data_IF_619329970038
#
_entry.id   IF_619329970038
#
_cell.length_a   1.000
_cell.length_b   1.000
_cell.length_c   1.000
_cell.angle_alpha   90.00
_cell.angle_beta   90.00
_cell.angle_gamma   90.00
#
_symmetry.space_group_name_H-M   'P 1'
#
loop_
_entity.id
_entity.type
_entity.pdbx_description
1 polymer ?
#
# COMPACT_ATOMS: atom_id res chain seq x y z
N UNK A 1 29.81 -9.10 -16.72
CA UNK A 1 30.53 -7.94 -15.70
C UNK A 1 29.24 -7.34 -15.45
N UNK A 2 28.67 -7.46 -13.84
CA UNK A 2 28.28 -6.54 -13.47
C UNK A 2 28.48 -5.02 -12.96
N UNK A 3 28.52 -4.48 -13.98
CA UNK A 3 28.98 -2.62 -12.68
C UNK A 3 28.33 -2.65 -11.78
N UNK A 4 29.70 -2.37 -10.64
CA UNK A 4 28.61 -1.95 -9.47
C UNK A 4 27.43 -0.89 -9.44
N UNK A 5 27.10 -1.18 -8.97
CA UNK A 5 25.52 -0.59 -8.36
C UNK A 5 26.31 1.19 -7.99
N UNK A 6 26.84 0.73 -7.17
CA UNK A 6 27.93 2.03 -6.23
C UNK A 6 28.32 3.09 -7.13
N UNK A 7 29.09 2.25 -7.86
CA UNK A 7 29.92 2.97 -9.38
C UNK A 7 29.40 4.02 -10.16
N UNK A 8 27.86 3.90 -10.66
CA UNK A 8 27.03 4.35 -10.65
C UNK A 8 26.40 5.98 -10.18
N UNK A 9 25.82 5.67 -9.19
CA UNK A 9 25.30 6.31 -7.56
C UNK A 9 26.26 7.89 -7.56
N UNK A 10 25.56 8.59 -8.20
CA UNK A 10 25.63 10.11 -7.65
C UNK A 10 25.23 10.61 -7.26
N UNK A 11 25.32 11.20 -6.13
CA UNK A 11 24.71 12.07 -5.27
C UNK A 11 24.12 13.85 -6.14
N UNK A 12 23.25 13.62 -6.87
CA UNK A 12 23.30 15.32 -7.48
C UNK A 12 22.11 15.93 -6.27
N UNK A 13 22.73 17.12 -6.46
CA UNK A 13 22.37 18.50 -5.64
C UNK A 13 21.53 19.05 -6.40
N UNK A 14 20.15 18.45 -6.30
CA UNK A 14 19.00 19.48 -6.66
C UNK A 14 17.98 19.72 -5.62
N UNK A 15 17.60 20.74 -5.48
CA UNK A 15 16.74 21.52 -4.09
C UNK A 15 15.44 21.59 -4.41
N UNK A 16 14.24 21.07 -3.67
CA UNK A 16 12.77 21.26 -3.24
C UNK A 16 12.69 22.60 -3.34
N UNK A 17 11.39 22.71 -3.82
CA UNK A 17 10.83 24.00 -3.41
C UNK A 17 10.84 24.46 -2.40
N UNK A 18 11.42 24.04 -1.05
CA UNK A 18 11.76 24.75 0.58
C UNK A 18 12.86 24.70 0.60
N UNK A 19 14.08 24.40 -0.59
CA UNK A 19 15.08 24.59 -0.47
C UNK A 19 16.38 23.50 0.18
N UNK A 20 15.45 21.96 0.68
CA UNK A 20 15.79 21.21 0.62
C UNK A 20 16.75 20.07 -0.12
N UNK A 21 17.43 19.38 -0.14
CA UNK A 21 18.53 18.82 -1.28
C UNK A 21 17.41 17.57 -1.40
N UNK A 22 17.55 17.41 -2.61
CA UNK A 22 16.66 15.83 -3.46
C UNK A 22 18.03 14.81 -3.67
N UNK A 23 18.02 13.80 -2.32
CA UNK A 23 18.78 12.73 -2.94
C UNK A 23 18.95 11.91 -3.95
N UNK A 24 19.58 12.05 -4.99
CA UNK A 24 18.47 11.03 -6.18
C UNK A 24 19.67 10.07 -6.23
N UNK A 25 19.70 8.65 -6.51
CA UNK A 25 20.76 8.12 -7.25
C UNK A 25 20.33 7.36 -8.77
N UNK A 26 21.12 7.18 -9.82
CA UNK A 26 20.89 6.76 -10.95
C UNK A 26 20.35 5.46 -11.40
N UNK A 27 20.61 4.39 -10.37
CA UNK A 27 20.50 2.88 -10.83
C UNK A 27 19.21 2.17 -9.47
N UNK A 28 19.52 2.74 -8.54
CA UNK A 28 18.39 1.72 -7.75
C UNK A 28 17.55 2.06 -6.38
N UNK A 29 17.31 3.15 -6.01
CA UNK A 29 16.63 3.35 -4.66
C UNK A 29 15.27 4.32 -5.26
N UNK A 30 15.43 4.80 -6.72
CA UNK A 30 14.88 6.05 -7.15
C UNK A 30 15.61 7.90 -6.62
N UNK A 31 14.31 8.28 -6.30
CA UNK A 31 15.13 9.67 -5.76
C UNK A 31 14.65 9.79 -3.88
N UNK A 32 15.45 10.15 -3.20
CA UNK A 32 15.07 10.09 -1.99
C UNK A 32 15.25 11.57 -1.24
N UNK A 33 14.15 12.28 -0.47
CA UNK A 33 14.48 13.34 0.06
C UNK A 33 14.45 12.99 1.71
N UNK A 34 15.47 13.82 2.04
CA UNK A 34 14.60 14.23 3.76
C UNK A 34 15.13 15.54 4.01
N UNK A 35 13.83 16.03 4.78
CA UNK A 35 13.51 17.43 4.61
C UNK A 35 12.77 17.51 6.79
N UNK A 36 12.24 18.84 6.70
CA UNK A 36 11.62 18.94 7.73
C UNK A 36 10.86 20.13 7.82
N UNK A 37 9.65 20.33 8.05
CA UNK A 37 8.54 21.11 8.05
C UNK A 37 9.06 22.91 8.13
N UNK A 38 8.25 23.92 7.63
CA UNK A 38 8.73 24.76 8.43
C UNK A 38 8.33 24.81 9.80
N UNK A 39 8.92 25.63 10.31
CA UNK A 39 9.83 27.14 10.15
C UNK A 39 11.31 26.54 9.75
N UNK A 40 11.66 25.03 10.28
CA UNK A 40 13.30 24.70 9.57
C UNK A 40 13.86 25.47 8.46
N UNK A 41 15.02 25.85 8.22
CA UNK A 41 15.33 26.34 7.22
C UNK A 41 17.26 25.92 7.13
N UNK A 42 17.38 25.46 5.41
CA UNK A 42 18.85 24.90 4.86
C UNK A 42 19.54 25.93 5.51
N UNK A 43 20.31 26.23 6.01
CA UNK A 43 21.14 27.18 6.08
C UNK A 43 23.08 26.63 5.37
N UNK A 44 23.69 25.26 5.33
CA UNK A 44 24.85 25.54 4.69
C UNK A 44 24.15 23.62 3.71
N UNK A 45 24.85 23.80 2.43
CA UNK A 45 25.09 22.66 1.91
C UNK A 45 26.34 21.89 1.23
N UNK A 46 27.04 20.93 1.62
CA UNK A 46 28.22 20.92 0.98
C UNK A 46 28.13 19.42 0.28
N UNK A 47 28.31 19.50 -0.97
CA UNK A 47 28.41 18.38 -1.48
C UNK A 47 29.16 17.62 -2.84
N UNK A 48 29.66 16.26 -2.19
CA UNK A 48 31.19 15.71 -3.17
C UNK A 48 30.41 14.63 -3.66
N UNK A 49 30.91 13.90 -4.58
CA UNK A 49 30.75 12.88 -5.38
C UNK A 49 29.73 11.58 -4.25
N UNK A 50 30.40 11.25 -3.19
CA UNK A 50 29.56 10.37 -2.21
C UNK A 50 29.40 10.74 -1.13
N UNK A 51 29.32 12.01 -0.46
CA UNK A 51 28.69 12.74 0.42
C UNK A 51 27.76 13.68 0.13
N UNK A 52 27.06 14.06 0.96
CA UNK A 52 26.01 15.16 0.40
C UNK A 52 25.53 15.60 2.40
N UNK A 53 25.91 16.74 2.55
CA UNK A 53 25.28 17.21 3.94
C UNK A 53 24.99 18.32 4.09
N UNK A 54 23.77 18.59 4.83
CA UNK A 54 23.00 19.60 5.20
C UNK A 54 22.43 19.74 6.37
N UNK A 55 23.19 21.03 6.52
CA UNK A 55 22.60 21.64 7.72
C UNK A 55 21.36 22.76 7.63
N UNK A 56 20.28 22.66 8.60
CA UNK A 56 19.64 23.53 8.60
C UNK A 56 19.27 24.07 10.35
N UNK A 57 18.65 25.09 10.15
CA UNK A 57 18.66 25.76 11.61
C UNK A 57 16.67 25.93 12.07
N UNK A 58 16.67 25.37 12.97
CA UNK A 58 15.16 26.43 13.97
C UNK A 58 14.99 27.78 14.48
N UNK A 59 13.83 28.48 14.10
CA UNK A 59 14.17 30.22 14.82
C UNK A 59 14.02 29.55 16.43
N UNK A 60 13.89 28.73 17.35
CA UNK A 60 13.58 27.68 18.80
C UNK A 60 15.46 27.88 19.01
N UNK A 61 15.93 27.88 18.49
CA UNK A 61 17.11 27.27 18.60
C UNK A 61 17.09 25.74 18.99
N UNK A 62 17.20 25.18 18.03
CA UNK A 62 17.43 23.40 17.28
C UNK A 62 18.52 23.87 16.42
N UNK A 63 19.21 22.68 15.65
CA UNK A 63 20.31 22.97 14.80
C UNK A 63 19.87 21.46 14.25
N UNK A 64 19.80 21.11 13.17
CA UNK A 64 19.62 19.59 12.30
C UNK A 64 20.66 19.84 11.68
N UNK A 65 21.55 18.38 11.34
CA UNK A 65 22.63 17.86 10.14
C UNK A 65 21.65 16.95 9.92
N UNK A 66 21.80 16.43 7.99
CA UNK A 66 21.59 15.48 7.56
C UNK A 66 22.97 15.27 6.99
N UNK A 67 23.41 13.96 6.61
CA UNK A 67 24.15 13.39 5.65
C UNK A 67 23.99 11.98 5.62
N UNK A 68 24.40 11.92 4.01
CA UNK A 68 23.89 11.35 3.15
C UNK A 68 25.82 10.56 2.52
N UNK A 69 25.86 9.54 3.10
CA UNK A 69 27.27 9.15 2.21
C UNK A 69 27.43 7.38 1.28
N UNK A 70 27.38 7.55 0.67
CA UNK A 70 27.33 6.76 -0.62
C UNK A 70 28.80 5.86 -0.66
N UNK A 71 28.67 4.27 -0.24
CA UNK A 71 29.70 3.74 -0.65
C UNK A 71 29.56 2.42 -0.91
N UNK A 72 30.15 1.56 -0.01
CA UNK A 72 28.92 -0.10 -0.41
C UNK A 72 27.87 -0.09 -0.09
N UNK A 73 27.43 1.18 0.55
CA UNK A 73 25.87 0.94 1.04
C UNK A 73 25.59 2.40 0.75
N UNK A 74 24.47 2.99 1.25
CA UNK A 74 23.80 4.06 1.43
C UNK A 74 23.29 4.63 2.84
N UNK A 75 24.10 5.32 3.34
CA UNK A 75 24.16 5.38 5.13
C UNK A 75 23.14 6.93 5.15
N UNK A 76 22.26 7.28 5.99
CA UNK A 76 21.65 8.13 6.26
C UNK A 76 21.53 8.60 7.60
N UNK A 77 22.32 9.39 7.78
CA UNK A 77 22.45 10.19 9.33
C UNK A 77 21.90 11.28 9.79
N UNK A 78 20.83 11.50 10.73
CA UNK A 78 20.69 12.94 11.12
C UNK A 78 20.54 13.17 12.34
N UNK A 79 21.06 13.93 13.05
CA UNK A 79 21.04 14.28 14.09
C UNK A 79 20.32 16.01 14.36
N UNK A 80 19.42 15.82 15.22
CA UNK A 80 18.63 17.41 15.84
C UNK A 80 19.31 17.51 17.03
N UNK A 81 19.83 18.70 17.57
CA UNK A 81 20.52 19.38 18.31
C UNK A 81 20.10 20.53 18.81
N UNK A 82 19.91 20.90 19.97
CA UNK A 82 19.09 21.94 20.90
C UNK A 82 20.42 22.36 20.69
N UNK A 83 20.61 23.84 20.43
CA UNK A 83 21.24 24.86 20.62
C UNK A 83 21.65 26.51 21.93
N UNK A 84 20.34 26.49 22.27
CA UNK A 84 20.40 27.53 23.85
C UNK A 84 19.95 26.44 25.20
N UNK A 85 19.37 27.37 26.17
CA UNK A 85 19.94 26.91 27.50
C UNK A 85 18.39 26.54 27.67
N UNK A 86 17.24 26.65 26.82
CA UNK A 86 15.75 26.48 27.14
C UNK A 86 15.61 25.60 26.90
N UNK A 87 14.64 24.75 27.13
CA UNK A 87 13.73 23.23 26.68
C UNK A 87 13.43 24.12 25.08
N UNK A 88 13.32 22.82 24.24
CA UNK A 88 12.39 23.38 22.86
C UNK A 88 11.55 22.67 22.56
N UNK A 89 10.50 22.73 21.94
CA UNK A 89 9.62 21.77 21.00
C UNK A 89 9.56 22.26 19.33
N UNK A 90 10.46 21.04 18.60
CA UNK A 90 10.30 21.60 16.85
C UNK A 90 9.98 20.38 16.52
N UNK A 91 8.94 20.71 14.77
CA UNK A 91 8.90 19.67 13.93
C UNK A 91 10.15 18.61 13.77
N UNK A 92 10.12 17.31 13.92
CA UNK A 92 10.73 16.57 13.18
C UNK A 92 11.09 16.37 11.80
N UNK A 93 12.10 15.59 11.53
CA UNK A 93 12.70 15.46 9.68
C UNK A 93 11.55 14.53 9.50
N UNK A 94 11.39 14.54 8.13
CA UNK A 94 10.60 13.37 7.06
C UNK A 94 12.05 13.28 6.11
N UNK A 95 11.38 11.75 6.04
CA UNK A 95 11.88 10.67 4.54
C UNK A 95 10.81 10.55 3.85
N UNK A 96 10.71 11.09 2.83
CA UNK A 96 10.15 10.70 1.34
C UNK A 96 10.24 10.21 0.41
N UNK A 97 10.22 9.47 -0.50
CA UNK A 97 10.35 8.90 -1.44
C UNK A 97 9.22 8.64 -2.58
N UNK A 98 10.33 9.58 -4.06
CA UNK A 98 9.99 9.87 -5.19
C UNK A 98 9.99 9.46 -6.11
N UNK A 99 9.50 7.66 -5.82
CA UNK A 99 9.70 6.79 -6.48
C UNK A 99 8.24 6.61 -7.76
N UNK A 100 8.46 6.19 -8.66
CA UNK A 100 7.20 5.06 -9.57
C UNK A 100 6.14 4.53 -8.81
N UNK A 101 6.78 3.27 -8.19
CA UNK A 101 5.97 2.75 -7.61
C UNK A 101 6.03 3.03 -5.75
N UNK A 102 4.78 2.95 -5.34
CA UNK A 102 5.23 3.22 -3.69
C UNK A 102 5.88 2.06 -2.61
N UNK A 103 6.72 2.69 -2.03
CA UNK A 103 7.99 2.15 -1.22
C UNK A 103 6.83 1.63 0.31
N UNK A 104 7.39 -0.06 0.27
CA UNK A 104 6.43 -0.71 1.90
C UNK A 104 7.84 -0.07 2.75
N UNK A 105 7.42 0.41 3.49
CA UNK A 105 7.72 0.83 4.76
C UNK A 105 7.40 0.82 5.96
N UNK A 106 8.07 0.00 7.54
CA UNK A 106 7.51 -0.54 8.46
C UNK A 106 8.24 0.69 9.30
N UNK A 107 7.89 1.49 10.01
CA UNK A 107 8.78 2.50 10.58
C UNK A 107 8.04 2.48 12.22
N UNK A 108 8.38 1.34 12.90
CA UNK A 108 7.96 0.90 14.30
C UNK A 108 8.60 1.07 15.30
N UNK A 109 8.92 2.52 15.52
CA UNK A 109 9.75 3.13 16.68
C UNK A 109 11.40 2.95 16.34
N UNK A 110 11.42 2.00 17.79
CA UNK A 110 13.16 2.00 17.54
C UNK A 110 13.76 0.92 16.58
N UNK A 111 12.85 0.01 15.81
CA UNK A 111 13.03 -0.67 14.26
C UNK A 111 12.48 -0.31 13.35
N UNK A 112 12.92 -0.45 12.08
CA UNK A 112 12.31 0.39 11.02
C UNK A 112 12.73 -0.15 9.38
N UNK A 113 11.94 -0.62 8.86
CA UNK A 113 12.42 -1.40 7.86
C UNK A 113 11.95 -0.56 6.29
N UNK A 114 12.24 0.04 5.45
CA UNK A 114 11.88 0.62 4.38
C UNK A 114 12.42 0.17 3.14
N UNK A 115 11.92 -0.79 2.21
CA UNK A 115 12.22 -1.17 0.71
C UNK A 115 11.35 -0.44 -0.48
N UNK A 116 12.57 0.04 -1.34
CA UNK A 116 12.03 0.94 -2.66
C UNK A 116 12.49 -0.48 -3.68
N UNK A 117 11.52 -0.25 -5.00
CA UNK A 117 11.18 -1.12 -6.06
C UNK A 117 10.92 -0.03 -6.79
N UNK A 118 11.90 0.49 -7.69
CA UNK A 118 11.83 1.52 -8.75
C UNK A 118 11.36 0.49 -10.37
N UNK A 119 10.39 0.78 -11.11
CA UNK A 119 10.16 -0.03 -12.15
C UNK A 119 11.23 0.23 -12.91
N UNK A 120 12.13 0.84 -12.71
CA UNK A 120 13.88 1.10 -13.67
C UNK A 120 14.85 1.01 -12.51
N UNK A 121 15.38 -0.20 -11.63
CA UNK A 121 16.37 -0.33 -11.55
C UNK A 121 16.51 -1.34 -10.34
N UNK A 122 17.21 -1.50 -9.59
CA UNK A 122 17.71 -2.55 -8.14
C UNK A 122 16.79 -2.49 -7.61
N UNK A 123 16.14 -3.05 -6.26
CA UNK A 123 15.73 -3.25 -4.96
C UNK A 123 16.96 -2.15 -3.89
N UNK A 124 16.42 -2.25 -2.77
CA UNK A 124 16.61 -1.48 -2.09
C UNK A 124 16.30 -1.79 -0.37
N UNK A 125 16.71 -2.60 0.57
CA UNK A 125 16.44 -2.87 1.27
C UNK A 125 16.91 -1.20 2.37
N UNK A 126 16.25 -0.69 3.37
CA UNK A 126 17.04 0.09 4.43
C UNK A 126 16.64 -0.21 5.69
N UNK A 127 17.21 -0.47 6.54
CA UNK A 127 17.50 -0.66 8.10
C UNK A 127 17.47 0.37 9.15
N UNK A 128 16.98 0.87 9.94
CA UNK A 128 17.59 1.84 10.52
C UNK A 128 18.08 1.35 11.64
N UNK A 129 19.64 1.88 11.93
CA UNK A 129 20.23 1.65 13.03
C UNK A 129 20.17 2.29 14.53
N UNK A 130 19.33 3.51 14.50
CA UNK A 130 19.06 4.31 15.16
C UNK A 130 17.46 5.27 15.06
N UNK A 131 17.04 5.35 16.22
CA UNK A 131 16.00 5.89 15.96
C UNK A 131 15.01 5.85 16.93
N UNK A 132 13.49 6.39 16.88
CA UNK A 132 12.25 6.17 17.08
C UNK A 132 11.51 6.66 16.34
N UNK A 133 11.60 5.62 14.98
CA UNK A 133 10.57 6.11 13.47
C UNK A 133 9.56 6.05 13.74
N UNK A 134 8.69 6.77 12.80
CA UNK A 134 7.07 6.41 12.91
C UNK A 134 6.14 6.67 11.43
N UNK A 135 5.40 5.72 10.87
CA UNK A 135 4.59 6.50 10.07
C UNK A 135 4.03 7.92 9.97
N UNK A 136 4.64 8.63 8.54
CA UNK A 136 4.11 10.06 8.96
C UNK A 136 2.76 9.95 8.15
N UNK A 137 2.10 11.27 7.93
CA UNK A 137 1.16 11.41 6.37
C UNK A 137 1.91 11.60 5.12
N UNK A 138 2.96 12.01 5.08
CA UNK A 138 3.49 12.38 3.87
C UNK A 138 4.72 11.75 3.82
N UNK A 139 5.62 10.85 4.87
CA UNK A 139 7.09 9.90 4.05
C UNK A 139 6.72 9.22 5.71
N UNK A 140 7.88 8.51 5.82
CA UNK A 140 8.63 8.52 7.45
C UNK A 140 9.02 9.35 8.21
N UNK A 141 8.60 9.20 9.22
CA UNK A 141 8.98 10.46 11.03
C UNK A 141 10.73 9.72 11.11
N UNK A 142 11.84 9.97 10.80
CA UNK A 142 12.88 8.93 11.51
C UNK A 142 13.44 9.48 12.91
N UNK A 143 12.44 10.48 13.40
CA UNK A 143 12.30 11.02 14.80
C UNK A 143 11.14 10.61 15.48
N UNK A 144 10.17 10.89 15.33
CA UNK A 144 8.86 11.25 15.16
C UNK A 144 8.55 12.83 14.97
N UNK A 145 6.86 12.91 15.07
CA UNK A 145 6.68 14.32 14.32
C UNK A 145 7.26 15.33 15.27
N UNK A 146 7.29 15.45 16.95
CA UNK A 146 7.54 16.41 17.44
C UNK A 146 8.74 16.05 18.45
N UNK A 147 9.37 16.76 18.15
CA UNK A 147 10.90 16.88 18.82
C UNK A 147 11.10 17.44 20.01
N UNK A 148 11.02 16.92 21.65
CA UNK A 148 11.10 17.48 22.32
C UNK A 148 12.87 17.46 22.89
N UNK A 149 13.40 18.25 23.33
CA UNK A 149 14.60 18.52 23.45
C UNK A 149 14.65 19.52 24.87
N UNK A 150 15.67 18.87 25.61
CA UNK A 150 16.36 19.55 26.87
C UNK A 150 17.62 20.24 26.53
N UNK A 151 18.07 21.31 27.17
CA UNK A 151 18.97 22.44 27.08
C UNK A 151 20.63 21.30 26.91
N UNK A 152 21.13 21.74 25.28
CA UNK A 152 22.46 20.59 24.66
C UNK A 152 21.72 19.68 24.32
N UNK A 153 20.64 18.82 24.64
CA UNK A 153 20.02 17.80 24.40
C UNK A 153 20.36 16.97 23.17
N UNK A 154 20.41 16.01 22.53
CA UNK A 154 20.16 15.64 21.07
C UNK A 154 19.67 14.15 20.59
N UNK A 155 19.28 14.04 19.72
CA UNK A 155 18.30 13.39 18.93
C UNK A 155 18.85 12.93 17.67
N UNK A 156 18.94 11.58 17.50
CA UNK A 156 19.92 11.28 16.00
C UNK A 156 18.87 9.80 15.65
N UNK A 157 18.97 10.26 13.98
CA UNK A 157 18.13 8.32 13.58
C UNK A 157 19.34 8.62 12.35
N UNK A 158 19.49 6.81 12.63
CA UNK A 158 20.65 6.29 11.39
C UNK A 158 19.66 5.15 10.70
N UNK A 159 19.72 5.62 9.29
CA UNK A 159 19.65 4.40 8.40
C UNK A 159 20.57 3.64 7.27
N UNK A 160 20.39 2.53 6.70
CA UNK A 160 21.29 1.85 6.18
C UNK A 160 20.60 1.36 4.90
N UNK A 161 20.74 1.90 3.82
CA UNK A 161 20.37 1.00 2.57
C UNK A 161 21.73 0.13 1.94
N UNK A 162 20.84 -1.36 1.58
CA UNK A 162 21.93 -2.02 0.89
C UNK A 162 20.78 -2.42 -0.52
N UNK A 163 21.70 -2.95 -1.83
CA UNK A 163 20.81 -3.30 -2.64
C UNK A 163 20.38 -4.97 -2.26
N UNK A 164 18.85 -4.96 -2.36
CA UNK A 164 18.19 -5.89 -2.56
C UNK A 164 18.14 -6.94 -4.08
N UNK A 165 18.00 -8.31 -3.53
CA UNK A 165 18.28 -9.24 -4.69
C UNK A 165 16.72 -9.76 -5.49
N UNK A 166 15.69 -9.73 -3.87
CA UNK A 166 14.31 -9.94 -3.88
C UNK A 166 13.48 -8.98 -2.99
N UNK A 167 12.31 -9.29 -3.10
CA UNK A 167 11.17 -9.09 -1.75
C UNK A 167 11.72 -9.51 -0.61
N UNK A 168 11.81 -10.87 -0.48
CA UNK A 168 11.81 -11.98 0.97
C UNK A 168 13.11 -11.47 2.05
N UNK A 169 14.00 -10.65 1.26
CA UNK A 169 15.33 -10.37 1.92
C UNK A 169 14.82 -9.67 3.24
N UNK A 170 13.69 -8.70 3.29
CA UNK A 170 13.02 -7.92 3.66
C UNK A 170 12.82 -8.10 5.19
N UNK A 171 12.40 -9.74 4.90
CA UNK A 171 11.85 -10.24 6.27
C UNK A 171 13.34 -10.74 6.84
N UNK A 172 14.13 -10.71 6.71
CA UNK A 172 15.29 -10.95 7.57
C UNK A 172 15.93 -10.17 8.32
N UNK A 173 15.71 -8.94 7.96
CA UNK A 173 15.75 -7.93 8.92
C UNK A 173 14.67 -7.38 9.88
N UNK A 174 14.12 -7.80 10.21
CA UNK A 174 12.45 -7.62 11.25
C UNK A 174 13.28 -8.36 12.10
N UNK A 175 12.51 -8.08 13.55
CA UNK A 175 13.12 -8.71 14.85
C UNK A 175 12.57 -9.98 14.62
N UNK A 176 13.14 -10.99 15.05
CA UNK A 176 12.79 -12.58 15.78
C UNK A 176 11.81 -13.18 16.55
N UNK A 177 11.63 -11.96 17.46
CA UNK A 177 10.22 -11.57 18.39
C UNK A 177 9.15 -11.70 17.47
N UNK A 178 9.40 -10.84 16.23
CA UNK A 178 8.08 -10.46 15.57
C UNK A 178 7.15 -11.74 14.90
N UNK A 179 5.74 -11.66 15.23
CA UNK A 179 4.62 -12.81 14.36
C UNK A 179 4.55 -12.76 13.24
N UNK A 180 4.61 -13.78 12.63
CA UNK A 180 4.44 -14.27 10.73
C UNK A 180 3.59 -13.48 10.10
N UNK A 181 2.48 -12.71 11.07
CA UNK A 181 1.56 -12.38 10.88
C UNK A 181 0.81 -11.62 11.93
N UNK A 182 1.18 -10.39 11.65
CA UNK A 182 0.00 -9.15 12.47
C UNK A 182 -1.23 -8.91 12.20
N UNK A 183 -1.86 -9.16 11.28
CA UNK A 183 -3.22 -8.95 11.38
C UNK A 183 -3.98 -10.36 10.70
N UNK A 184 -4.53 -11.00 11.65
CA UNK A 184 -5.06 -12.54 11.65
C UNK A 184 -6.38 -12.21 11.69
N UNK A 185 -7.41 -13.39 11.25
CA UNK A 185 -8.56 -13.10 11.59
C UNK A 185 -9.20 -12.98 12.55
N UNK A 186 -10.82 -12.26 12.64
CA UNK A 186 -11.14 -12.67 13.57
C UNK A 186 -11.37 -13.67 14.64
N UNK A 187 -11.05 -14.13 16.11
CA UNK A 187 -11.00 -15.07 16.71
C UNK A 187 -9.58 -15.61 16.78
N UNK A 188 -8.58 -15.10 15.78
CA UNK A 188 -7.36 -15.79 16.03
C UNK A 188 -6.56 -15.32 17.15
N UNK A 189 -5.25 -16.13 17.27
CA UNK A 189 -4.44 -15.41 18.19
C UNK A 189 -3.19 -14.76 17.71
N UNK A 190 -2.69 -14.02 18.06
CA UNK A 190 -1.57 -13.52 17.45
C UNK A 190 -0.25 -13.69 18.96
N UNK A 191 0.93 -14.31 18.71
CA UNK A 191 2.16 -14.61 19.47
C UNK A 191 3.30 -14.28 18.92
N UNK A 192 3.48 -13.91 20.24
CA UNK A 192 4.81 -12.58 20.39
C UNK A 192 5.78 -13.45 21.61
N UNK A 193 6.93 -13.84 20.78
CA UNK A 193 7.99 -14.74 21.51
C UNK A 193 9.39 -13.36 21.85
N UNK A 194 8.50 -12.53 23.32
CA UNK A 194 9.12 -11.43 23.47
C UNK A 194 9.64 -11.81 25.24
N UNK A 195 9.87 -13.03 25.65
CA UNK A 195 10.12 -13.12 26.88
C UNK A 195 10.91 -11.73 27.84
N UNK A 196 11.66 -11.01 27.59
CA UNK A 196 12.33 -9.90 28.30
C UNK A 196 11.32 -9.09 28.09
N UNK A 197 10.61 -8.09 27.07
CA UNK A 197 10.30 -7.38 26.78
C UNK A 197 8.77 -7.03 27.24
N UNK A 198 8.69 -6.23 27.91
CA UNK A 198 7.53 -5.17 28.31
C UNK A 198 6.44 -5.20 27.13
N UNK A 199 5.12 -5.58 27.56
CA UNK A 199 3.56 -5.88 26.62
C UNK A 199 2.67 -4.63 26.79
N UNK A 200 2.43 -3.80 26.05
CA UNK A 200 1.26 -2.98 26.11
C UNK A 200 0.47 -2.91 24.88
N UNK A 201 -0.66 -3.16 25.17
CA UNK A 201 -1.87 -2.99 24.02
C UNK A 201 -2.84 -2.10 23.87
N UNK A 202 -2.72 -1.37 23.13
CA UNK A 202 -3.68 -0.46 23.09
C UNK A 202 -3.50 0.66 24.36
N UNK A 203 -2.04 0.86 24.77
CA UNK A 203 -1.53 1.63 26.19
C UNK A 203 -2.08 0.82 27.33
N UNK A 204 -2.40 -0.58 27.76
CA UNK A 204 -3.06 -1.51 28.49
C UNK A 204 -1.61 -2.22 28.43
N UNK A 205 -1.07 -2.46 30.16
CA UNK A 205 -0.30 -3.79 30.05
C UNK A 205 -0.92 -5.05 30.03
N UNK A 206 -0.27 -5.90 28.99
CA UNK A 206 -0.71 -7.44 28.53
C UNK A 206 0.43 -8.31 29.78
N UNK A 207 0.12 -9.18 29.99
CA UNK A 207 0.93 -10.24 31.02
C UNK A 207 1.49 -11.41 29.84
N UNK A 208 0.93 -11.80 28.70
CA UNK A 208 1.13 -12.61 27.79
C UNK A 208 1.46 -12.38 26.79
N UNK A 209 2.45 -13.36 26.24
CA UNK A 209 2.95 -13.35 24.88
C UNK A 209 1.96 -13.89 23.81
N UNK A 210 0.76 -14.36 24.09
CA UNK A 210 -0.17 -14.78 23.52
C UNK A 210 -1.35 -13.51 23.85
N UNK A 211 -1.89 -12.09 22.23
CA UNK A 211 -2.68 -11.73 21.98
C UNK A 211 -4.07 -12.28 21.49
N UNK A 212 -4.84 -11.82 22.06
CA UNK A 212 -6.33 -11.49 21.62
C UNK A 212 -6.67 -10.32 21.60
N UNK A 213 -8.37 -9.65 20.29
CA UNK A 213 -8.28 -8.59 20.48
C UNK A 213 -9.84 -8.64 19.43
N UNK A 214 -10.25 -7.59 19.71
CA UNK A 214 -11.50 -7.82 18.54
C UNK A 214 -11.36 -7.23 17.44
N UNK A 215 -12.18 -6.93 16.60
CA UNK A 215 -12.13 -6.35 15.46
C UNK A 215 -11.60 -4.96 14.94
N UNK A 216 -10.56 -4.86 14.04
CA UNK A 216 -9.77 -3.36 14.24
C UNK A 216 -8.62 -3.75 14.03
N UNK A 217 -7.51 -2.60 13.93
CA UNK A 217 -6.10 -2.60 14.11
C UNK A 217 -6.03 -1.67 15.91
N UNK A 218 -5.09 -2.54 16.30
CA UNK A 218 -4.90 -1.84 17.52
C UNK A 218 -3.01 -1.48 17.41
N UNK A 219 -2.61 -0.47 18.49
CA UNK A 219 -1.03 -0.91 18.65
C UNK A 219 -0.89 -1.80 20.00
N UNK A 220 0.39 -2.14 19.32
CA UNK A 220 0.80 -2.73 20.21
C UNK A 220 2.66 -2.01 20.55
N UNK A 221 2.98 -2.09 21.80
CA UNK A 221 3.89 -1.64 22.09
C UNK A 221 5.26 -2.53 22.93
N UNK A 222 5.92 -3.19 22.44
CA UNK A 222 6.82 -4.06 22.17
C UNK A 222 8.46 -3.46 23.53
N UNK A 223 8.49 -2.96 24.66
CA UNK A 223 9.47 -2.20 25.25
C UNK A 223 10.85 -3.08 25.17
N UNK A 224 11.31 -2.47 24.97
CA UNK A 224 13.13 -3.80 24.97
C UNK A 224 14.00 -2.66 25.48
N UNK A 225 15.11 -2.99 25.80
CA UNK A 225 16.40 -2.39 26.61
C UNK A 225 17.25 -1.53 25.55
N UNK A 226 16.61 -1.32 24.05
CA UNK A 226 17.44 -0.52 22.95
C UNK A 226 16.32 0.55 22.44
N UNK A 227 14.82 0.18 23.06
CA UNK A 227 13.52 1.41 22.91
C UNK A 227 12.53 0.46 22.49
N UNK A 228 11.30 1.33 22.44
CA UNK A 228 9.77 0.98 21.92
C UNK A 228 10.03 0.42 20.81
N UNK A 229 9.66 -0.94 20.05
CA UNK A 229 9.25 -1.25 18.92
C UNK A 229 7.52 -1.43 18.55
N UNK A 230 6.46 -0.14 17.76
CA UNK A 230 5.19 -0.28 17.75
C UNK A 230 5.00 -0.65 16.27
N UNK A 231 4.94 -2.09 16.48
CA UNK A 231 4.00 -2.79 15.69
C UNK A 231 2.36 -2.46 15.29
N UNK A 232 1.69 -2.47 14.22
CA UNK A 232 0.58 -2.54 14.44
C UNK A 232 -0.02 -3.87 14.42
N UNK A 233 -0.78 -4.56 15.17
CA UNK A 233 -1.82 -5.52 15.20
C UNK A 233 -3.36 -5.63 15.09
N UNK A 234 -3.85 -6.65 14.66
CA UNK A 234 -5.35 -6.77 14.04
C UNK A 234 -5.71 -7.96 13.98
N UNK A 235 -7.54 -7.44 14.02
CA UNK A 235 -8.21 -8.93 13.91
C UNK A 235 -9.00 -8.33 12.69
N UNK A 236 -8.79 -8.77 11.60
CA UNK A 236 -9.78 -8.78 10.40
C UNK A 236 -11.21 -9.63 10.45
N UNK A 237 -12.28 -8.88 10.31
CA UNK A 237 -13.27 -9.09 10.08
C UNK A 237 -13.67 -10.19 8.70
N UNK A 238 -14.15 -11.00 8.31
CA UNK A 238 -14.29 -12.00 7.38
C UNK A 238 -15.18 -11.18 6.19
N UNK A 239 -14.47 -11.39 5.30
CA UNK A 239 -15.11 -10.69 3.67
C UNK A 239 -16.93 -10.96 4.14
N UNK A 240 -17.07 -12.29 4.32
CA UNK A 240 -18.81 -12.70 4.18
C UNK A 240 -19.00 -12.03 5.63
N UNK A 241 -18.48 -11.63 6.48
CA UNK A 241 -19.34 -10.73 7.94
C UNK A 241 -19.58 -9.65 7.18
N UNK A 242 -18.83 -8.81 6.76
CA UNK A 242 -18.71 -7.39 6.08
C UNK A 242 -19.42 -7.16 4.64
N UNK A 243 -20.00 -8.48 3.73
CA UNK A 243 -20.50 -8.30 3.04
C UNK A 243 -22.00 -8.52 3.53
N UNK A 244 -22.11 -9.25 4.36
CA UNK A 244 -23.67 -9.33 4.26
C UNK A 244 -23.93 -8.16 5.45
N UNK A 245 -23.28 -7.73 6.24
CA UNK A 245 -23.37 -6.16 7.18
C UNK A 245 -23.41 -5.09 5.58
N UNK A 246 -22.74 -5.21 5.31
CA UNK A 246 -22.95 -4.33 3.90
C UNK A 246 -24.47 -4.16 3.47
N UNK A 247 -24.27 -5.72 3.04
CA UNK A 247 -25.59 -5.68 1.61
C UNK A 247 -26.93 -5.62 2.74
N UNK A 248 -27.42 -5.74 4.02
CA UNK A 248 -28.21 -5.53 4.76
C UNK A 248 -28.22 -3.87 4.68
N UNK A 249 -26.92 -2.71 5.10
CA UNK A 249 -27.44 -1.75 5.06
C UNK A 249 -27.47 -1.11 3.88
N UNK A 250 -27.09 -1.48 2.73
CA UNK A 250 -27.69 -1.20 1.01
C UNK A 250 -28.76 -1.42 1.12
N UNK A 251 -29.51 -2.82 1.32
CA UNK A 251 -31.04 -3.18 0.77
C UNK A 251 -31.71 -2.03 1.45
N UNK A 252 -31.44 -1.75 2.72
CA UNK A 252 -32.01 -0.95 3.65
C UNK A 252 -32.39 0.57 3.67
N UNK A 253 -31.45 0.85 2.36
CA UNK A 253 -30.95 2.56 2.16
C UNK A 253 -31.31 3.08 0.57
N UNK A 254 -31.21 1.60 -0.21
CA UNK A 254 -30.91 1.99 -1.47
C UNK A 254 -32.03 2.85 -2.05
N UNK A 255 -31.56 3.81 -2.15
CA UNK A 255 -32.66 4.95 -3.65
C UNK A 255 -32.16 4.17 -5.18
N UNK A 256 -32.87 3.66 -5.69
CA UNK A 256 -32.28 3.08 -7.19
C UNK A 256 -32.40 3.89 -8.04
N UNK A 257 -32.98 5.42 -7.56
CA UNK A 257 -32.80 6.68 -8.84
C UNK A 257 -31.43 7.10 -8.59
N UNK A 258 -30.79 6.60 -7.59
CA UNK A 258 -29.41 7.34 -7.05
C UNK A 258 -28.31 6.18 -6.90
N UNK A 259 -28.68 4.64 -6.73
CA UNK A 259 -27.45 4.32 -7.18
C UNK A 259 -26.62 4.18 -7.64
N UNK A 260 -25.30 3.70 -7.41
CA UNK A 260 -24.02 3.72 -7.70
C UNK A 260 -23.69 1.89 -7.79
N UNK A 261 -22.66 1.71 -8.96
CA UNK A 261 -22.37 0.80 -9.51
C UNK A 261 -21.65 -0.38 -8.34
N UNK A 262 -20.78 0.28 -7.41
CA UNK A 262 -19.90 -0.02 -6.21
C UNK A 262 -21.05 -1.06 -5.08
N UNK A 263 -21.95 -0.33 -4.87
CA UNK A 263 -23.28 -0.47 -4.02
C UNK A 263 -24.13 -1.56 -4.64
N UNK A 264 -24.47 -1.56 -5.92
CA UNK A 264 -24.68 -2.77 -6.81
C UNK A 264 -24.29 -4.16 -6.63
N UNK A 265 -22.85 -3.85 -7.14
CA UNK A 265 -22.03 -4.75 -7.16
C UNK A 265 -21.98 -5.71 -6.11
N UNK A 266 -21.95 -5.01 -4.71
CA UNK A 266 -22.37 -5.34 -3.11
C UNK A 266 -22.98 -6.36 -3.04
N UNK A 267 -24.33 -5.60 -3.33
CA UNK A 267 -25.89 -5.81 -3.23
C UNK A 267 -26.04 -7.66 -3.81
N UNK A 268 -25.98 -7.56 -4.95
CA UNK A 268 -25.51 -8.87 -5.81
C UNK A 268 -24.96 -9.81 -5.49
N UNK A 269 -23.70 -8.83 -5.18
CA UNK A 269 -22.73 -10.34 -4.48
C UNK A 269 -23.76 -10.81 -3.32
N UNK A 270 -23.55 -10.38 -2.37
CA UNK A 270 -24.66 -10.33 -0.66
C UNK A 270 -25.85 -11.38 -1.47
N UNK A 271 -26.42 -10.98 -2.38
CA UNK A 271 -27.89 -11.85 -2.49
C UNK A 271 -27.00 -13.08 -2.94
N UNK A 272 -26.63 -13.37 -4.32
CA UNK A 272 -26.15 -14.20 -4.19
C UNK A 272 -25.44 -15.33 -3.63
N UNK A 273 -25.08 -14.94 -2.16
CA UNK A 273 -24.22 -15.10 -1.30
C UNK A 273 -25.62 -15.90 0.11
N UNK A 274 -26.65 -15.54 -0.49
CA UNK A 274 -27.74 -15.67 0.42
C UNK A 274 -27.46 -14.60 1.95
N UNK A 275 -26.92 -13.64 1.75
CA UNK A 275 -26.75 -12.68 2.77
C UNK A 275 -27.92 -11.76 2.71
N UNK A 276 -28.53 -11.90 2.61
CA UNK A 276 -29.95 -10.87 2.31
C UNK A 276 -30.73 -11.34 1.58
N UNK A 277 -31.89 -11.05 1.97
CA UNK A 277 -33.33 -11.54 1.15
C UNK A 277 -33.29 -11.03 -0.76
N UNK A 278 -33.73 -12.40 -1.56
CA UNK A 278 -33.61 -12.49 -3.15
C UNK A 278 -34.20 -11.29 -3.39
N UNK A 279 -35.10 -10.67 -2.92
CA UNK A 279 -35.91 -9.18 -3.57
C UNK A 279 -34.38 -8.22 -3.23
N UNK A 280 -33.50 -8.12 -3.01
CA UNK A 280 -32.41 -7.61 -3.44
C UNK A 280 -31.87 -7.41 -4.87
N UNK A 281 -32.19 -8.48 -5.79
CA UNK A 281 -31.42 -8.72 -6.98
C UNK A 281 -32.54 -7.93 -7.62
N UNK A 282 -34.11 -8.42 -7.60
CA UNK A 282 -35.21 -7.14 -8.05
C UNK A 282 -34.20 -5.71 -8.08
N UNK A 283 -34.17 -4.98 -7.13
CA UNK A 283 -33.94 -4.01 -6.95
C UNK A 283 -32.38 -3.47 -7.47
N UNK A 284 -31.51 -4.35 -7.84
CA UNK A 284 -30.33 -4.60 -8.83
C UNK A 284 -30.53 -4.46 -9.94
N UNK A 285 -31.95 -4.92 -10.29
CA UNK A 285 -32.26 -5.25 -12.04
C UNK A 285 -32.58 -3.89 -12.47
N UNK A 286 -33.63 -3.62 -11.48
CA UNK A 286 -33.92 -1.89 -11.76
C UNK A 286 -33.81 -0.99 -11.53
N UNK A 287 -32.30 -0.92 -10.56
CA UNK A 287 -31.13 -0.03 -10.71
C UNK A 287 -30.27 0.12 -11.98
N UNK A 288 -30.43 -1.03 -12.40
CA UNK A 288 -29.03 -1.37 -14.01
C UNK A 288 -29.95 -0.23 -15.07
N UNK A 289 -31.47 -0.76 -15.05
CA UNK A 289 -32.21 -0.42 -16.26
C UNK A 289 -31.63 1.11 -16.15
N UNK A 290 -31.81 2.18 -15.36
CA UNK A 290 -31.88 3.45 -14.92
C UNK A 290 -30.54 3.47 -15.31
N UNK A 291 -29.27 3.21 -14.57
CA UNK A 291 -27.89 3.75 -13.96
C UNK A 291 -27.51 3.13 -16.04
N UNK A 292 -27.60 2.43 -16.63
CA UNK A 292 -27.37 2.20 -18.01
C UNK A 292 -27.98 2.69 -19.20
N UNK A 293 -29.75 3.37 -18.72
CA UNK A 293 -29.78 4.21 -19.33
C UNK A 293 -29.29 5.79 -19.72
N UNK A 294 -27.96 5.62 -18.94
CA UNK A 294 -27.40 7.23 -18.99
C UNK A 294 -25.62 7.05 -19.26
N UNK A 295 -25.33 7.87 -19.90
CA UNK A 295 -23.67 8.29 -20.44
C UNK A 295 -23.06 8.13 -19.11
N UNK A 296 -21.77 7.14 -19.09
CA UNK A 296 -20.85 7.28 -17.59
C UNK A 296 -21.14 6.46 -16.58
N UNK A 297 -21.83 5.21 -17.21
CA UNK A 297 -21.80 3.68 -16.05
C UNK A 297 -20.37 3.34 -15.89
N UNK A 298 -20.03 3.26 -14.76
CA UNK A 298 -18.43 2.71 -13.85
C UNK A 298 -18.46 1.39 -14.51
N UNK A 299 -17.26 0.95 -14.19
CA UNK A 299 -16.97 -0.41 -14.27
C UNK A 299 -17.91 -1.40 -12.80
N UNK A 300 -18.06 -1.27 -11.96
CA UNK A 300 -18.97 -2.18 -11.00
C UNK A 300 -20.76 -2.15 -11.60
N UNK A 301 -20.96 -0.88 -12.60
CA UNK A 301 -22.30 -0.90 -13.41
C UNK A 301 -22.02 -1.98 -14.18
N UNK A 302 -21.17 -1.96 -14.69
CA UNK A 302 -20.88 -3.14 -16.22
C UNK A 302 -20.91 -4.34 -15.54
N UNK A 303 -19.92 -4.62 -14.75
CA UNK A 303 -19.51 -5.97 -14.12
C UNK A 303 -20.81 -6.36 -13.65
N UNK A 304 -21.89 -5.60 -12.97
CA UNK A 304 -22.77 -6.21 -12.35
C UNK A 304 -24.08 -6.48 -13.35
N UNK A 305 -24.27 -5.76 -14.58
CA UNK A 305 -24.61 -5.85 -15.59
C UNK A 305 -24.40 -7.17 -16.35
N UNK A 306 -23.46 -7.13 -16.68
CA UNK A 306 -22.73 -8.14 -17.10
C UNK A 306 -23.18 -9.69 -16.76
N UNK A 307 -22.87 -10.20 -15.69
CA UNK A 307 -23.03 -11.05 -15.05
C UNK A 307 -24.77 -11.12 -14.79
N UNK A 308 -25.34 -10.25 -14.23
CA UNK A 308 -26.60 -10.67 -14.24
C UNK A 308 -27.47 -10.71 -15.33
N UNK A 309 -27.25 -10.16 -16.08
CA UNK A 309 -27.74 -10.12 -17.41
C UNK A 309 -27.63 -11.71 -18.16
N UNK A 310 -26.43 -12.47 -18.18
CA UNK A 310 -25.44 -13.68 -18.57
C UNK A 310 -26.40 -14.30 -17.44
N UNK A 311 -26.78 -14.53 -16.39
CA UNK A 311 -27.89 -15.51 -15.37
C UNK A 311 -29.46 -15.50 -15.97
N UNK A 312 -30.14 -14.42 -16.22
CA UNK A 312 -31.24 -13.80 -16.20
C UNK A 312 -31.50 -14.33 -18.16
N UNK A 313 -30.72 -14.39 -18.79
CA UNK A 313 -31.02 -14.30 -20.26
C UNK A 313 -30.95 -12.81 -20.62
N UNK A 314 -31.07 -11.64 -20.12
CA UNK A 314 -31.83 -10.49 -20.36
C UNK A 314 -30.68 -9.88 -21.67
N UNK A 315 -30.96 -9.93 -22.87
CA UNK A 315 -30.26 -9.49 -23.67
C UNK A 315 -30.45 -7.56 -23.99
N UNK A 316 -31.59 -7.21 -23.58
CA UNK A 316 -31.18 -5.20 -23.22
C UNK A 316 -30.66 -4.94 -22.81
N UNK A 317 -30.07 -5.80 -21.47
CA UNK A 317 -29.22 -5.26 -20.39
C UNK A 317 -28.04 -5.84 -20.76
N UNK A 318 -27.80 -6.57 -21.34
CA UNK A 318 -26.40 -7.51 -21.87
C UNK A 318 -25.66 -6.18 -23.17
N UNK A 319 -26.76 -5.78 -24.15
CA UNK A 319 -26.57 -5.05 -25.14
C UNK A 319 -26.09 -3.59 -24.77
N UNK A 320 -26.69 -2.94 -23.97
CA UNK A 320 -26.15 -1.94 -22.79
C UNK A 320 -25.03 -1.69 -22.10
N UNK A 321 -25.03 -2.88 -21.77
CA UNK A 321 -23.58 -3.52 -21.00
C UNK A 321 -23.07 -3.46 -22.07
N UNK A 322 -22.69 -3.96 -22.86
CA UNK A 322 -21.54 -4.09 -24.16
C UNK A 322 -21.31 -2.60 -24.33
N UNK A 323 -22.19 -1.80 -24.64
CA UNK A 323 -21.85 -0.08 -25.13
C UNK A 323 -21.73 0.50 -23.65
N UNK A 324 -21.77 0.29 -22.58
CA UNK A 324 -21.07 1.04 -21.57
C UNK A 324 -19.41 0.25 -21.57
N UNK A 325 -19.06 -0.92 -21.89
CA UNK A 325 -17.80 -0.99 -21.79
C UNK A 325 -16.75 -0.81 -22.84
N UNK A 326 -17.34 -0.46 -24.08
CA UNK A 326 -16.63 -0.29 -24.93
C UNK A 326 -16.30 1.09 -25.05
N UNK A 327 -17.00 1.76 -23.74
CA UNK A 327 -16.67 3.54 -23.08
C UNK A 327 -15.30 3.26 -22.20
N UNK A 328 -15.73 2.22 -21.37
CA UNK A 328 -15.00 2.56 -19.93
C UNK A 328 -13.62 2.77 -20.59
N UNK A 329 -12.60 3.64 -19.62
CA UNK A 329 -11.33 4.50 -19.72
C UNK A 329 -10.24 2.89 -19.93
N UNK A 330 -9.51 2.83 -20.75
CA UNK A 330 -8.33 1.65 -21.40
C UNK A 330 -7.27 2.43 -20.37
N UNK A 331 -7.15 3.36 -19.81
CA UNK A 331 -6.42 3.49 -18.71
C UNK A 331 -6.80 3.71 -17.02
N UNK A 332 -7.84 2.81 -17.40
CA UNK A 332 -8.58 2.42 -15.40
C UNK A 332 -8.14 1.10 -15.28
N UNK A 333 -7.31 0.81 -14.15
CA UNK A 333 -7.57 -0.65 -13.88
C UNK A 333 -8.69 -1.38 -13.77
N UNK A 334 -8.80 -2.39 -14.53
CA UNK A 334 -9.90 -3.62 -14.23
C UNK A 334 -10.61 -3.51 -15.96
N UNK A 335 -10.36 -2.89 -16.57
CA UNK A 335 -11.25 -2.27 -18.04
C UNK A 335 -10.96 -3.68 -18.73
N UNK A 336 -9.65 -4.00 -18.71
CA UNK A 336 -9.30 -5.13 -19.68
C UNK A 336 -9.82 -6.59 -19.18
N UNK A 337 -9.88 -6.53 -17.75
CA UNK A 337 -10.40 -7.76 -17.16
C UNK A 337 -11.90 -7.70 -17.63
N UNK A 338 -12.54 -6.43 -17.51
CA UNK A 338 -13.78 -6.31 -17.63
C UNK A 338 -13.85 -7.23 -18.57
N UNK A 339 -13.72 -6.68 -19.94
CA UNK A 339 -13.71 -6.98 -21.65
C UNK A 339 -13.41 -8.55 -21.49
N UNK A 340 -12.70 -9.46 -20.33
CA UNK A 340 -12.13 -10.95 -20.37
C UNK A 340 -13.03 -11.62 -19.92
N UNK A 341 -13.63 -10.97 -19.12
CA UNK A 341 -15.26 -11.21 -17.97
C UNK A 341 -16.33 -11.26 -19.43
N UNK A 342 -16.46 -10.09 -19.86
CA UNK A 342 -17.82 -10.23 -20.94
C UNK A 342 -17.69 -11.26 -21.93
N UNK A 343 -16.51 -11.64 -22.67
CA UNK A 343 -15.52 -12.63 -23.56
C UNK A 343 -16.05 -13.83 -22.78
N UNK A 344 -15.87 -13.80 -21.61
CA UNK A 344 -15.73 -15.12 -20.92
C UNK A 344 -17.55 -16.22 -20.99
N UNK A 345 -18.35 -14.78 -20.47
CA UNK A 345 -19.57 -14.43 -20.27
C UNK A 345 -20.44 -15.27 -21.71
N UNK A 346 -20.12 -14.38 -22.58
CA UNK A 346 -20.97 -14.67 -23.83
C UNK A 346 -20.68 -16.19 -24.40
N UNK A 347 -19.42 -16.45 -24.17
CA UNK A 347 -18.92 -17.93 -24.92
C UNK A 347 -19.58 -18.68 -23.85
N UNK A 348 -20.07 -18.76 -22.38
CA UNK A 348 -20.80 -19.37 -21.85
C UNK A 348 -22.34 -19.36 -22.09
N UNK A 349 -22.82 -18.56 -22.07
CA UNK A 349 -24.35 -18.19 -22.52
C UNK A 349 -24.89 -18.15 -24.03
N UNK A 350 -23.57 -18.04 -24.89
CA UNK A 350 -23.76 -18.08 -26.32
C UNK A 350 -24.88 -16.47 -26.88
N UNK A 351 -24.07 -15.37 -25.80
CA UNK A 351 -24.55 -14.16 -26.16
C UNK A 351 -23.16 -13.37 -26.80
N UNK A 352 -23.67 -12.28 -27.56
CA UNK A 352 -22.78 -11.58 -28.57
C UNK A 352 -21.61 -11.11 -27.27
N UNK A 353 -20.56 -11.70 -28.49
CA UNK A 353 -18.47 -11.36 -27.56
C UNK A 353 -18.84 -9.49 -27.58
N UNK A 354 -18.06 -9.41 -26.97
CA UNK A 354 -17.53 -8.33 -26.58
C UNK A 354 -16.65 -7.62 -27.81
N UNK A 355 -16.69 -6.65 -28.48
CA UNK A 355 -15.73 -5.55 -29.42
C UNK A 355 -14.48 -5.85 -29.24
N UNK A 356 -13.49 -5.62 -29.46
CA UNK A 356 -12.16 -5.99 -29.02
C UNK A 356 -11.78 -4.49 -28.55
N UNK A 357 -11.13 -4.63 -27.75
CA UNK A 357 -10.90 -3.20 -26.72
C UNK A 357 -9.21 -2.42 -27.83
N UNK A 358 -9.56 -1.06 -28.10
CA UNK A 358 -8.57 -0.31 -29.18
C UNK A 358 -7.51 0.33 -27.78
N UNK A 359 -7.17 -0.57 -27.11
CA UNK A 359 -5.74 -0.34 -26.40
C UNK A 359 -4.40 0.63 -27.19
N UNK A 360 -5.08 2.02 -27.06
CA UNK A 360 -4.00 3.46 -27.68
C UNK A 360 -3.46 4.02 -27.15
N UNK A 361 -3.70 4.14 -25.47
CA UNK A 361 -3.23 4.58 -24.29
C UNK A 361 -1.82 4.00 -24.46
N UNK A 362 -0.97 4.84 -24.03
CA UNK A 362 0.37 4.42 -23.61
C UNK A 362 0.61 4.99 -22.03
N UNK A 363 -0.03 3.55 -21.17
CA UNK A 363 -0.41 3.71 -20.12
C UNK A 363 1.00 3.88 -18.92
N UNK A 364 1.08 4.94 -18.03
CA UNK A 364 2.28 5.04 -16.96
C UNK A 364 1.22 4.50 -15.56
N UNK A 365 0.50 3.55 -15.59
CA UNK A 365 -0.37 3.31 -14.53
C UNK A 365 0.31 1.78 -14.33
N UNK A 366 0.88 1.32 -12.96
CA UNK A 366 1.24 0.04 -12.87
C UNK A 366 0.43 -0.70 -12.78
N UNK A 367 -0.58 -0.60 -12.40
CA UNK A 367 -1.87 -1.42 -12.81
C UNK A 367 -2.57 -2.02 -13.92
N UNK A 368 -2.37 -0.63 -14.64
CA UNK A 368 -2.91 -1.34 -16.41
C UNK A 368 -1.92 -1.80 -17.27
N UNK A 369 -1.00 -1.56 -16.64
CA UNK A 369 0.58 -2.25 -16.95
C UNK A 369 0.60 -3.61 -16.72
N UNK A 370 0.54 -3.80 -15.67
CA UNK A 370 0.04 -5.52 -15.01
C UNK A 370 -0.76 -6.00 -15.59
N UNK A 371 -1.99 -5.48 -15.62
CA UNK A 371 -3.59 -6.22 -16.23
C UNK A 371 -2.95 -6.68 -17.68
N UNK A 372 -2.14 -5.37 -18.71
CA UNK A 372 -2.22 -5.73 -19.92
C UNK A 372 -1.15 -7.33 -20.18
N UNK A 373 0.29 -6.64 -19.12
CA UNK A 373 1.21 -8.02 -19.14
C UNK A 373 0.54 -9.06 -18.75
N UNK A 374 -0.42 -9.35 -18.17
CA UNK A 374 -0.87 -10.95 -17.68
C UNK A 374 -2.08 -11.14 -18.48
N UNK A 375 -3.26 -10.45 -19.38
CA UNK A 375 -4.03 -10.72 -20.11
C UNK A 375 -3.48 -10.79 -21.26
N UNK A 376 -2.85 -10.31 -21.95
CA UNK A 376 -2.70 -10.33 -23.39
C UNK A 376 -0.91 -10.94 -23.82
N UNK A 377 -0.36 -11.18 -23.09
CA UNK A 377 1.39 -12.20 -23.41
C UNK A 377 1.59 -12.46 -22.24
N UNK A 378 0.84 -13.35 -21.27
CA UNK A 378 1.12 -13.86 -20.18
C UNK A 378 2.35 -15.00 -20.46
N UNK A 379 3.66 -14.70 -20.61
CA UNK A 379 4.76 -15.28 -20.51
C UNK A 379 5.39 -16.03 -19.28
N UNK A 380 5.90 -17.33 -19.07
CA UNK A 380 6.25 -18.38 -18.42
C UNK A 380 6.54 -17.75 -16.79
N UNK A 381 6.78 -16.59 -16.97
CA UNK A 381 7.38 -16.08 -15.30
C UNK A 381 6.00 -14.48 -15.90
N UNK A 382 6.18 -14.01 -14.45
CA UNK A 382 5.73 -12.52 -13.95
C UNK A 382 6.77 -11.57 -14.65
N UNK A 383 6.11 -10.71 -15.53
CA UNK A 383 7.31 -9.64 -15.94
C UNK A 383 7.59 -8.52 -14.82
N UNK A 384 8.28 -7.34 -15.06
CA UNK A 384 8.16 -6.60 -13.90
C UNK A 384 7.00 -5.61 -14.26
N UNK A 385 6.42 -5.74 -14.80
CA UNK A 385 5.01 -4.77 -14.72
C UNK A 385 3.82 -5.52 -14.24
N UNK A 386 3.81 -6.58 -14.60
CA UNK A 386 2.99 -7.79 -13.77
C UNK A 386 3.32 -7.79 -11.87
N UNK A 387 4.57 -7.94 -11.55
CA UNK A 387 5.16 -8.38 -10.32
C UNK A 387 4.66 -6.83 -9.80
N UNK A 388 4.64 -5.27 -10.12
CA UNK A 388 4.14 -4.37 -9.43
C UNK A 388 2.81 -4.27 -8.92
N UNK A 389 1.83 -5.50 -9.22
CA UNK A 389 0.75 -5.82 -8.56
C UNK A 389 1.21 -5.81 -7.48
N UNK A 390 1.51 -7.31 -7.19
CA UNK A 390 2.16 -7.82 -6.20
C UNK A 390 2.89 -7.08 -5.06
N UNK A 391 3.59 -5.83 -5.49
CA UNK A 391 4.05 -5.36 -4.92
C UNK A 391 3.49 -4.16 -4.27
N UNK A 392 2.01 -3.89 -4.90
CA UNK A 392 1.19 -2.53 -4.50
C UNK A 392 0.07 -3.90 -3.68
N UNK A 393 0.10 -5.00 -3.88
CA UNK A 393 -0.68 -5.67 -2.07
C UNK A 393 0.26 -5.38 -0.88
N UNK A 394 1.25 -4.81 -1.11
CA UNK A 394 1.90 -4.34 0.42
C UNK A 394 2.35 -5.50 1.14
N UNK A 395 2.19 -6.65 0.91
CA UNK A 395 2.22 -7.65 1.76
C UNK A 395 3.32 -8.40 1.91
N UNK A 396 4.49 -7.72 1.90
CA UNK A 396 5.61 -8.49 1.75
C UNK A 396 6.20 -7.98 3.32
N UNK A 397 6.50 -6.74 4.31
CA UNK A 397 6.07 -6.61 5.58
C UNK A 397 4.82 -6.57 6.06
N UNK A 398 5.45 -7.04 7.54
CA UNK A 398 4.32 -6.43 8.29
C UNK A 398 3.56 -5.64 8.53
N UNK A 399 2.27 -5.22 8.64
CA UNK A 399 1.42 -3.91 8.10
C UNK A 399 1.80 -3.01 9.78
N UNK A 400 2.89 -1.99 9.44
CA UNK A 400 2.25 -0.65 10.38
C UNK A 400 0.57 -0.41 10.71
N UNK A 401 0.58 0.73 11.41
CA UNK A 401 -0.54 1.31 11.32
C UNK A 401 -0.41 2.86 10.30
N UNK A 402 -1.14 2.67 9.61
CA UNK A 402 -2.65 2.13 8.98
C UNK A 402 -2.52 1.34 7.59
N UNK A 403 -1.06 1.48 7.10
CA UNK A 403 -0.87 0.56 6.19
C UNK A 403 1.04 0.50 5.66
N UNK A 404 1.26 -0.60 5.47
CA UNK A 404 2.48 -0.35 4.90
C UNK A 404 3.26 0.27 3.72
N UNK A 405 2.52 0.77 2.35
CA UNK A 405 2.57 1.65 1.18
C UNK A 405 2.85 2.74 1.82
N UNK A 406 3.99 3.55 1.34
CA UNK A 406 4.41 5.16 1.04
C UNK A 406 3.90 5.72 -0.26
N UNK A 407 3.70 6.78 -0.68
CA UNK A 407 4.31 7.19 -2.24
C UNK A 407 5.01 8.54 -1.85
N UNK A 408 5.58 9.09 -2.67
CA UNK A 408 6.05 10.80 -2.73
C UNK A 408 4.88 11.61 -1.90
N UNK A 409 3.64 11.41 -2.05
CA UNK A 409 2.57 12.08 -1.87
C UNK A 409 2.00 11.89 0.04
N UNK A 410 2.65 10.67 0.37
CA UNK A 410 2.46 10.41 1.31
C UNK A 410 1.89 9.00 1.39
N UNK A 411 0.59 8.15 2.26
CA UNK A 411 0.29 7.11 1.92
C UNK A 411 -0.66 6.70 1.06
N UNK A 412 -0.26 5.52 0.51
CA UNK A 412 -0.80 5.13 -0.26
C UNK A 412 -2.34 4.65 -0.28
N UNK A 413 -3.36 4.94 -1.04
CA UNK A 413 -4.83 4.74 -1.06
C UNK A 413 -4.76 3.30 -1.31
N UNK A 414 -5.95 2.96 0.11
CA UNK A 414 -6.00 1.94 0.15
C UNK A 414 -7.37 0.79 -0.78
N UNK A 415 -7.81 1.77 -1.81
CA UNK A 415 -7.91 1.40 -2.97
C UNK A 415 -7.65 0.76 -3.74
N UNK A 416 -5.92 1.85 -4.17
CA UNK A 416 -5.00 0.77 -5.09
C UNK A 416 -4.67 -0.44 -4.83
N UNK A 417 -4.42 -0.65 -3.54
CA UNK A 417 -4.36 -2.42 -2.79
C UNK A 417 -5.64 -2.97 -3.22
N UNK A 418 -6.56 -2.45 -2.93
CA UNK A 418 -8.26 -3.63 -3.41
C UNK A 418 -7.91 -3.59 -5.27
N UNK A 419 -7.24 -3.07 -5.85
CA UNK A 419 -7.36 -3.03 -7.54
C UNK A 419 -6.38 -4.11 -7.34
N UNK A 420 -5.23 -4.06 -6.92
CA UNK A 420 -4.41 -4.49 -6.62
C UNK A 420 -4.59 -5.99 -6.32
N UNK A 421 -5.24 -6.45 -5.24
CA UNK A 421 -6.00 -7.57 -5.13
C UNK A 421 -7.28 -8.33 -5.89
N UNK A 422 -8.07 -7.53 -6.55
CA UNK A 422 -8.43 -7.82 -7.62
C UNK A 422 -7.85 -8.34 -8.87
N UNK A 423 -6.79 -7.65 -9.28
CA UNK A 423 -6.17 -7.86 -10.29
C UNK A 423 -5.63 -9.34 -10.34
N UNK A 424 -4.31 -9.23 -9.16
CA UNK A 424 -4.09 -10.88 -8.76
C UNK A 424 -4.78 -11.88 -8.47
N UNK A 425 -6.44 -11.43 -8.32
CA UNK A 425 -7.40 -12.72 -8.28
C UNK A 425 -6.89 -13.42 -9.36
N UNK A 426 -7.27 -13.27 -10.64
CA UNK A 426 -6.71 -13.99 -11.89
C UNK A 426 -5.36 -14.26 -12.64
N UNK A 427 -4.20 -13.91 -11.20
CA UNK A 427 -2.44 -14.65 -11.41
C UNK A 427 -2.89 -16.02 -12.47
N UNK A 428 -2.33 -15.85 -13.03
CA UNK A 428 -1.49 -17.62 -13.66
C UNK A 428 -1.23 -18.45 -12.84
N UNK A 429 -1.90 -19.73 -12.41
CA UNK A 429 -1.85 -20.52 -11.80
C UNK A 429 -0.34 -21.11 -11.74
N UNK A 430 0.79 -20.43 -12.93
CA UNK A 430 1.89 -21.16 -13.12
C UNK A 430 3.03 -20.27 -12.49
N UNK A 431 2.83 -18.70 -12.22
CA UNK A 431 3.35 -17.82 -12.23
C UNK A 431 3.85 -17.99 -10.80
N UNK A 432 4.60 -18.76 -10.72
CA UNK A 432 5.73 -18.95 -8.75
C UNK A 432 6.06 -17.95 -8.39
N UNK A 433 6.04 -17.03 -7.20
CA UNK A 433 6.77 -16.15 -6.77
C UNK A 433 7.25 -16.47 -5.30
N UNK A 434 7.06 -17.35 -4.87
CA UNK A 434 7.19 -18.03 -3.68
C UNK A 434 8.61 -17.70 -3.64
N UNK A 435 9.68 -18.20 -3.81
CA UNK A 435 11.00 -17.87 -3.53
C UNK A 435 11.56 -16.82 -3.73
N UNK A 436 10.94 -16.04 -4.43
CA UNK A 436 11.46 -14.47 -4.16
C UNK A 436 10.34 -13.27 -3.42
N UNK A 437 9.46 -13.75 -3.06
CA UNK A 437 8.79 -13.13 -2.34
C UNK A 437 8.21 -13.96 -0.82
N UNK A 438 8.66 -14.93 -0.31
CA UNK A 438 8.91 -15.80 0.62
C UNK A 438 7.50 -16.63 1.04
N UNK A 439 6.23 -16.24 0.05
CA UNK A 439 5.47 -16.74 0.18
C UNK A 439 4.48 -16.77 -1.52
N UNK A 440 3.22 -17.40 -1.51
CA UNK A 440 2.66 -17.30 -2.88
C UNK A 440 2.08 -16.12 -2.55
N UNK A 441 1.47 -15.96 -4.24
CA UNK A 441 0.41 -14.81 -4.16
C UNK A 441 -0.67 -14.64 -3.53
N UNK A 442 -1.45 -15.93 -3.46
CA UNK A 442 -2.74 -15.70 -2.93
C UNK A 442 -2.46 -15.49 -1.21
N UNK A 443 -1.82 -16.06 -0.39
CA UNK A 443 -0.98 -15.34 0.93
C UNK A 443 -0.96 -14.11 0.55
N UNK A 444 -0.20 -13.73 -0.04
CA UNK A 444 -0.01 -12.10 -0.15
C UNK A 444 -1.53 -11.28 -0.66
N UNK A 445 -2.36 -11.52 -1.44
CA UNK A 445 -3.69 -11.11 -1.29
C UNK A 445 -4.32 -11.48 -0.20
N UNK A 446 -4.70 -12.35 0.77
CA UNK A 446 -5.12 -12.74 1.85
C UNK A 446 -4.49 -11.78 3.03
N UNK A 447 -3.34 -11.19 2.94
CA UNK A 447 -2.80 -10.42 4.25
C UNK A 447 -3.10 -9.16 3.46
N UNK A 448 -3.46 -8.39 2.39
CA UNK A 448 -3.89 -7.64 1.85
C UNK A 448 -5.29 -7.28 2.39
N UNK A 449 -6.20 -8.11 1.60
CA UNK A 449 -7.61 -8.04 2.34
C UNK A 449 -7.88 -8.17 3.65
N UNK A 450 -7.36 -9.00 4.24
CA UNK A 450 -7.08 -8.67 5.91
C UNK A 450 -6.94 -7.28 6.35
N UNK A 451 -5.27 -6.62 6.26
CA UNK A 451 -5.24 -5.62 6.27
C UNK A 451 -6.49 -4.59 6.18
N UNK A 452 -7.07 -4.36 4.59
CA UNK A 452 -7.96 -3.35 4.42
C UNK A 452 -9.34 -3.56 4.99
N UNK A 453 -9.47 -5.05 5.47
CA UNK A 453 -10.97 -5.42 6.42
C UNK A 453 -10.75 -4.92 7.95
N UNK A 454 -9.48 -4.66 8.58
CA UNK A 454 -9.25 -4.20 9.42
C UNK A 454 -8.76 -3.35 10.18
N UNK A 455 -8.81 -2.10 8.17
CA UNK A 455 -9.27 -0.32 8.87
C UNK A 455 -10.59 -0.20 9.08
N UNK A 456 -10.99 0.79 10.14
CA UNK A 456 -11.85 1.50 10.53
C UNK A 456 -12.70 1.54 9.66
N UNK A 457 -12.75 2.13 8.08
CA UNK A 457 -13.16 2.34 7.37
C UNK A 457 -12.60 1.94 6.57
N UNK A 458 -13.83 1.51 5.18
CA UNK A 458 -12.79 0.76 3.94
C UNK A 458 -14.63 1.54 2.73
N UNK A 459 -14.68 1.63 1.63
CA UNK A 459 -14.94 2.53 0.90
C UNK A 459 -15.87 1.43 -0.02
N UNK A 460 -16.90 1.94 -0.25
CA UNK A 460 -17.75 0.36 -1.36
C UNK A 460 -17.15 0.14 -1.93
N UNK A 461 -15.96 1.13 -3.18
CA UNK A 461 -15.73 0.76 -4.07
C UNK A 461 -14.30 -0.68 -3.93
N UNK A 462 -13.83 -0.12 -2.48
CA UNK A 462 -12.60 -0.92 -2.04
C UNK A 462 -13.19 -2.36 -2.16
N UNK A 463 -14.06 -2.32 -1.20
CA UNK A 463 -15.17 -3.78 -0.95
C UNK A 463 -15.52 -4.04 -1.87
N UNK A 464 -15.82 -3.65 -2.70
CA UNK A 464 -16.53 -4.13 -4.13
C UNK A 464 -15.56 -4.96 -5.05
N UNK A 465 -13.81 -4.41 -5.15
CA UNK A 465 -13.23 -4.78 -5.87
C UNK A 465 -12.78 -6.29 -4.37
N UNK A 466 -12.79 -6.30 -3.38
CA UNK A 466 -12.16 -7.10 -2.96
C UNK A 466 -13.36 -8.58 -3.05
N UNK A 467 -14.69 -7.90 -3.60
CA UNK A 467 -15.33 -9.29 -4.36
C UNK A 467 -15.35 -9.60 -5.41
N UNK A 468 -14.26 -8.90 -6.16
CA UNK A 468 -14.06 -9.50 -7.66
C UNK A 468 -13.56 -10.70 -8.03
#
# INVERSE_FOLDING_TARGET
MTEDLWDRTILSLTTDGDGWPVAATSTAAGRVVVDAPRPWRPVDLDCSVRELEVTAEHPDGARMRIRYTVEETWDIHIIVRATGDRAISVPGPRWRFLTDIPVHAWPAGADGVVATAPRQGGQMEWKQLVGDSRMGDDGVLPLGRVLALGPGESLASSWRGHEAACPVQLLHDLPDWLPGELIVDEGDEIWCDTPDAGLMLDGAETDGQVLTGRAGLHELEVRQARGTTRPAVGWAPSLASVRRIRGEEIMGSLDVRRADGDRLWILARAAEAADVDRVALEMVDEALENLLSRPGAGLFTVLTALTRSSTTADMDIWNLALEALAVLDDARPGTLMAHALAASLARISGGPEPAPVDLTADPEDPLVLAERGMLLDPGPRPDPDSLSALWLLGGVLPSPAPGPLLDGHGRHPALRTAQAAALTSMWPEWWDVSADWGVDAATLRQRAARRLLAQDHLDDEALALLMW
#
